data_IF_540196150841
#
_entry.id   IF_540196150841
#
_cell.length_a   1.000
_cell.length_b   1.000
_cell.length_c   1.000
_cell.angle_alpha   90.00
_cell.angle_beta   90.00
_cell.angle_gamma   90.00
#
_symmetry.space_group_name_H-M   'P 1'
#
loop_
_entity.id
_entity.type
_entity.pdbx_description
1 polymer ?
#
# COMPACT_ATOMS: atom_id res chain seq x y z
N UNK A 1 3.08 -48.43 -21.72
CA UNK A 1 3.46 -47.31 -21.35
C UNK A 1 4.27 -46.63 -21.75
N UNK A 2 3.13 -45.34 -21.97
CA UNK A 2 3.47 -44.43 -23.00
C UNK A 2 4.63 -43.26 -23.17
N UNK A 3 5.74 -43.63 -23.68
CA UNK A 3 7.05 -42.66 -23.40
C UNK A 3 6.24 -41.03 -23.31
N UNK A 4 6.73 -40.98 -21.99
CA UNK A 4 6.97 -39.19 -21.49
C UNK A 4 7.40 -38.41 -22.70
N UNK A 5 7.51 -37.57 -23.96
CA UNK A 5 8.30 -36.94 -24.32
C UNK A 5 9.13 -35.89 -23.54
N UNK A 6 10.14 -36.03 -24.52
CA UNK A 6 11.65 -35.04 -23.30
C UNK A 6 10.91 -33.69 -22.82
N UNK A 7 10.02 -33.09 -23.66
CA UNK A 7 9.15 -32.29 -23.31
C UNK A 7 8.03 -32.15 -22.14
N UNK A 8 7.57 -33.02 -22.04
CA UNK A 8 6.54 -33.41 -20.96
C UNK A 8 7.73 -33.82 -19.52
N UNK A 9 8.33 -34.73 -20.02
CA UNK A 9 9.45 -34.66 -18.41
C UNK A 9 9.64 -33.37 -18.13
N UNK A 10 10.38 -32.48 -18.53
CA UNK A 10 10.74 -31.63 -18.32
C UNK A 10 10.03 -30.68 -18.16
N UNK A 11 8.72 -30.40 -18.29
CA UNK A 11 7.94 -29.58 -17.73
C UNK A 11 7.13 -30.38 -16.20
N UNK A 12 7.31 -31.65 -15.98
CA UNK A 12 6.94 -31.90 -14.74
C UNK A 12 8.25 -32.28 -13.78
N UNK A 13 9.66 -31.91 -14.44
CA UNK A 13 10.40 -31.81 -13.21
C UNK A 13 10.60 -30.55 -12.72
N UNK A 14 10.21 -29.42 -14.04
CA UNK A 14 9.71 -27.95 -13.43
C UNK A 14 8.14 -27.41 -12.68
N UNK A 15 7.39 -28.21 -12.37
CA UNK A 15 6.38 -28.36 -11.86
C UNK A 15 6.62 -29.57 -10.31
N UNK A 16 7.80 -30.26 -10.26
CA UNK A 16 7.45 -30.63 -9.12
C UNK A 16 8.84 -29.72 -8.28
N UNK A 17 9.64 -28.93 -9.11
CA UNK A 17 10.82 -27.85 -8.69
C UNK A 17 10.32 -26.87 -7.59
N UNK A 18 8.97 -26.19 -8.31
CA UNK A 18 8.14 -25.15 -8.01
C UNK A 18 7.44 -25.91 -6.65
N UNK A 19 6.58 -27.03 -6.63
CA UNK A 19 6.15 -27.54 -5.53
C UNK A 19 7.10 -27.62 -4.38
N UNK A 20 8.16 -28.39 -4.45
CA UNK A 20 9.12 -28.42 -3.29
C UNK A 20 9.46 -27.16 -2.76
N UNK A 21 9.75 -26.14 -3.76
CA UNK A 21 10.21 -24.98 -3.36
C UNK A 21 8.39 -24.02 -2.54
N UNK A 22 7.23 -24.21 -3.10
CA UNK A 22 5.72 -23.84 -2.53
C UNK A 22 5.56 -24.80 -1.25
N UNK A 23 6.08 -26.06 -0.97
CA UNK A 23 6.63 -26.27 0.39
C UNK A 23 7.08 -25.87 1.26
N UNK A 24 8.34 -25.67 0.53
CA UNK A 24 9.65 -24.93 1.48
C UNK A 24 9.64 -23.79 2.04
N UNK A 25 8.81 -22.73 1.25
CA UNK A 25 8.47 -21.82 2.23
C UNK A 25 7.47 -21.92 2.88
N UNK A 26 6.12 -22.45 2.86
CA UNK A 26 4.93 -22.87 4.15
C UNK A 26 5.69 -23.29 5.47
N UNK A 27 6.53 -24.32 5.19
CA UNK A 27 7.53 -25.16 6.42
C UNK A 27 8.83 -25.21 6.87
N UNK A 28 9.63 -24.30 6.22
CA UNK A 28 10.78 -24.01 6.50
C UNK A 28 10.53 -23.08 7.45
N UNK A 29 12.04 -22.37 8.34
CA UNK A 29 12.21 -20.96 9.15
C UNK A 29 12.19 -19.94 8.23
N UNK A 30 11.26 -18.52 8.41
CA UNK A 30 11.37 -17.52 7.34
C UNK A 30 12.71 -16.71 7.09
N UNK A 31 13.50 -17.36 8.04
CA UNK A 31 14.98 -16.54 7.55
C UNK A 31 16.35 -17.12 6.85
N UNK A 32 15.60 -18.51 6.44
CA UNK A 32 16.97 -19.35 5.85
C UNK A 32 16.77 -18.49 4.45
N UNK A 33 18.23 -18.39 4.21
CA UNK A 33 18.67 -18.27 2.56
C UNK A 33 17.82 -18.69 1.74
N UNK A 34 17.49 -18.84 0.20
CA UNK A 34 16.78 -19.30 -0.63
C UNK A 34 17.61 -19.18 -2.16
N UNK A 35 19.05 -20.08 -2.14
CA UNK A 35 19.48 -19.97 -3.31
C UNK A 35 18.81 -20.20 -4.18
N UNK A 36 19.07 -19.26 -5.83
CA UNK A 36 18.42 -18.75 -7.00
C UNK A 36 19.09 -18.74 -8.14
N UNK A 37 18.67 -19.31 -9.26
CA UNK A 37 19.55 -19.47 -10.44
C UNK A 37 20.10 -18.20 -10.55
N UNK A 38 19.83 -16.82 -9.98
CA UNK A 38 20.28 -15.30 -10.57
C UNK A 38 20.63 -14.84 -9.22
N UNK A 39 21.31 -16.10 -8.19
CA UNK A 39 21.71 -15.55 -6.95
C UNK A 39 20.77 -15.53 -5.78
N UNK A 40 21.09 -15.42 -4.61
CA UNK A 40 20.69 -15.50 -3.22
C UNK A 40 19.78 -14.69 -3.12
N UNK A 41 18.10 -15.00 -2.78
CA UNK A 41 17.58 -14.08 -2.60
C UNK A 41 17.32 -14.13 -0.78
N UNK A 42 17.01 -12.86 -0.21
CA UNK A 42 17.20 -12.78 1.25
C UNK A 42 16.85 -13.81 1.75
N UNK A 43 15.48 -14.11 1.80
CA UNK A 43 14.97 -15.60 3.15
C UNK A 43 13.67 -16.29 2.07
N UNK A 44 13.44 -17.37 2.62
CA UNK A 44 11.78 -17.50 2.30
C UNK A 44 10.72 -16.94 2.63
N UNK A 45 11.27 -16.03 3.97
CA UNK A 45 9.96 -14.56 3.90
C UNK A 45 10.14 -13.49 2.69
N UNK A 46 11.55 -13.58 1.92
CA UNK A 46 11.07 -12.40 0.82
C UNK A 46 10.55 -13.29 -0.19
N UNK A 47 11.01 -14.46 -0.32
CA UNK A 47 10.45 -15.35 -1.74
C UNK A 47 8.97 -15.05 -1.91
N UNK A 48 8.30 -15.55 -0.40
CA UNK A 48 7.42 -15.30 -0.35
C UNK A 48 6.43 -14.06 -0.64
N UNK A 49 7.01 -12.94 -0.20
CA UNK A 49 6.71 -11.46 -0.07
C UNK A 49 6.32 -11.11 -1.61
N UNK A 50 7.70 -11.97 -3.27
CA UNK A 50 7.80 -11.73 -3.76
C UNK A 50 6.90 -12.29 -4.91
N UNK A 51 6.71 -13.10 -4.22
CA UNK A 51 5.47 -14.02 -4.78
C UNK A 51 4.12 -13.65 -4.90
N UNK A 52 4.00 -13.36 -3.43
CA UNK A 52 2.70 -12.47 -3.45
C UNK A 52 2.53 -11.72 -3.78
N UNK A 53 3.82 -11.21 -3.98
CA UNK A 53 3.54 -9.16 -5.20
C UNK A 53 3.42 -9.82 -6.33
N UNK A 54 3.91 -10.81 -7.32
CA UNK A 54 3.69 -11.49 -8.43
C UNK A 54 2.14 -11.68 -8.76
N UNK A 55 1.46 -12.84 -7.70
CA UNK A 55 0.87 -13.47 -8.29
C UNK A 55 -0.41 -13.40 -7.61
N UNK A 56 -0.64 -11.92 -6.52
CA UNK A 56 -2.13 -11.53 -6.09
C UNK A 56 -1.95 -10.71 -5.39
N UNK A 57 -0.81 -10.06 -5.53
CA UNK A 57 -0.18 -8.26 -4.12
C UNK A 57 -0.49 -7.43 -5.03
N UNK A 58 -0.70 -7.63 -6.26
CA UNK A 58 -1.57 -6.57 -7.37
C UNK A 58 -2.80 -6.28 -7.07
N UNK A 59 -3.28 -6.89 -6.51
CA UNK A 59 -5.04 -7.22 -6.37
C UNK A 59 -5.36 -6.72 -5.11
N UNK A 60 -4.60 -6.78 -4.19
CA UNK A 60 -4.71 -6.20 -2.66
C UNK A 60 -3.82 -4.94 -2.51
N UNK A 61 -4.76 -4.27 -2.09
CA UNK A 61 -4.44 -2.74 -1.61
C UNK A 61 -3.45 -2.80 -0.58
N UNK A 62 -2.10 -2.32 -0.67
CA UNK A 62 -1.25 -2.18 0.55
C UNK A 62 -1.14 -1.15 1.11
N UNK A 63 -1.17 -1.51 2.64
CA UNK A 63 -1.49 -0.27 3.60
C UNK A 63 0.27 0.23 4.05
N UNK A 64 0.58 1.58 3.76
CA UNK A 64 1.81 2.36 4.45
C UNK A 64 1.47 2.81 5.93
N UNK A 65 1.74 2.08 7.04
CA UNK A 65 1.83 3.50 8.11
C UNK A 65 2.84 3.94 8.77
N UNK A 66 2.20 5.65 8.47
CA UNK A 66 3.36 6.63 8.96
C UNK A 66 3.26 7.27 10.58
N UNK A 67 3.98 6.37 11.36
CA UNK A 67 3.16 6.93 12.91
C UNK A 67 3.71 8.40 13.82
N UNK A 68 4.45 9.34 12.70
CA UNK A 68 4.58 10.39 12.62
C UNK A 68 4.42 11.14 11.47
N UNK A 69 3.52 12.40 11.24
CA UNK A 69 3.49 13.01 9.65
C UNK A 69 4.75 14.12 10.26
N UNK A 70 4.87 14.95 11.31
CA UNK A 70 5.68 16.12 11.56
C UNK A 70 4.76 17.04 10.70
N UNK A 71 5.61 17.91 10.67
CA UNK A 71 4.92 19.52 9.79
C UNK A 71 5.15 19.24 8.60
N UNK A 72 5.22 18.61 7.52
CA UNK A 72 5.09 18.57 6.51
C UNK A 72 5.24 16.78 6.04
N UNK A 73 4.22 16.16 5.01
CA UNK A 73 4.54 14.93 4.66
C UNK A 73 4.41 14.59 3.58
N UNK A 74 5.08 13.95 2.55
CA UNK A 74 4.81 13.52 1.56
C UNK A 74 4.54 12.30 1.06
N UNK A 75 3.58 11.98 0.74
CA UNK A 75 2.71 10.49 0.50
C UNK A 75 3.51 10.25 -1.16
N UNK A 76 4.04 8.90 -1.25
CA UNK A 76 3.96 8.66 -2.28
C UNK A 76 3.19 7.83 -3.43
N UNK A 77 2.73 8.15 -3.65
CA UNK A 77 1.33 7.62 -4.33
C UNK A 77 1.60 6.90 -5.41
N UNK A 78 2.70 7.03 -6.14
CA UNK A 78 2.83 5.72 -7.15
C UNK A 78 2.14 4.62 -7.41
N UNK A 79 0.90 4.46 -8.48
CA UNK A 79 0.41 3.37 -8.67
C UNK A 79 1.37 2.14 -8.79
N UNK A 80 2.77 2.42 -9.18
CA UNK A 80 3.95 1.04 -9.08
C UNK A 80 4.30 0.65 -7.93
N UNK A 81 3.59 1.35 -6.95
CA UNK A 81 4.45 0.67 -5.56
C UNK A 81 3.19 0.34 -4.84
N UNK A 82 2.25 -0.04 -5.31
CA UNK A 82 0.72 -0.39 -4.82
C UNK A 82 0.04 -0.42 -3.65
N UNK A 83 0.75 0.87 -3.06
CA UNK A 83 0.01 1.54 -1.39
C UNK A 83 -1.00 1.99 -2.20
N UNK A 84 -2.34 1.82 -1.49
CA UNK A 84 -3.25 2.87 -1.94
C UNK A 84 -3.99 2.87 -0.87
N UNK A 85 -3.25 2.66 0.61
CA UNK A 85 -3.81 2.59 1.56
C UNK A 85 -2.59 3.73 2.85
N UNK A 86 -3.21 4.71 3.30
CA UNK A 86 -2.14 5.29 4.07
C UNK A 86 -2.98 5.79 5.62
N UNK A 87 -2.16 4.99 6.54
CA UNK A 87 -2.14 5.05 7.59
C UNK A 87 -1.45 5.99 8.78
N UNK A 88 -1.76 7.24 8.67
CA UNK A 88 -1.15 8.34 9.46
C UNK A 88 -1.24 8.91 10.54
N UNK A 89 -0.42 8.94 11.23
CA UNK A 89 -0.58 9.38 12.84
C UNK A 89 -0.14 11.20 12.97
N UNK A 90 -0.88 12.15 13.02
CA UNK A 90 -0.62 13.61 12.88
C UNK A 90 0.29 14.09 14.62
N UNK A 91 1.02 14.30 14.37
CA UNK A 91 1.66 14.54 15.80
C UNK A 91 2.33 15.91 16.13
N UNK A 92 1.79 16.64 15.48
CA UNK A 92 2.28 18.47 15.12
C UNK A 92 0.84 19.24 14.73
N UNK A 93 0.94 20.23 15.09
CA UNK A 93 -0.34 20.84 15.28
C UNK A 93 -0.78 21.19 13.87
N UNK A 94 -0.04 21.31 13.02
CA UNK A 94 -0.27 21.73 11.57
C UNK A 94 0.68 20.83 10.81
N UNK A 95 -0.12 20.47 9.63
CA UNK A 95 0.63 19.11 8.96
C UNK A 95 0.39 19.80 7.60
N UNK A 96 1.24 20.05 6.90
CA UNK A 96 1.61 20.33 5.10
C UNK A 96 1.11 18.54 4.50
N UNK A 97 0.38 18.41 3.56
CA UNK A 97 0.06 17.30 2.84
C UNK A 97 0.57 17.50 1.36
N UNK A 98 1.65 16.46 0.94
CA UNK A 98 1.81 16.50 -0.75
C UNK A 98 1.85 15.01 -1.20
N UNK A 99 1.53 14.68 -2.43
CA UNK A 99 1.56 13.95 -3.18
C UNK A 99 2.64 13.75 -4.26
N UNK A 100 3.27 12.61 -4.34
CA UNK A 100 5.08 12.34 -4.81
C UNK A 100 4.38 11.24 -6.02
N UNK A 101 5.32 11.20 -6.93
CA UNK A 101 4.91 10.26 -8.52
C UNK A 101 3.54 10.41 -8.81
N UNK A 102 3.02 11.45 -8.74
CA UNK A 102 1.38 11.22 -9.30
C UNK A 102 0.75 11.15 -10.51
N UNK A 103 1.53 10.54 -11.37
CA UNK A 103 1.58 10.44 -12.87
C UNK A 103 0.98 8.95 -13.04
N UNK A 104 -0.54 9.34 -14.00
CA UNK A 104 -1.12 8.36 -14.25
C UNK A 104 -1.33 7.84 -16.14
N UNK A 105 -1.29 7.04 -16.54
CA UNK A 105 -0.95 6.55 -17.69
C UNK A 105 -2.67 7.20 -18.69
N UNK A 106 -2.49 7.60 -19.07
CA UNK A 106 -3.55 7.96 -20.21
C UNK A 106 -4.83 6.29 -20.20
N UNK A 107 -5.65 6.77 -20.10
CA UNK A 107 -6.95 5.79 -20.27
C UNK A 107 -6.82 5.12 -18.81
N UNK A 108 -6.25 5.43 -17.86
CA UNK A 108 -6.51 4.87 -16.82
C UNK A 108 -6.63 6.06 -15.66
N UNK A 109 -7.36 5.57 -14.39
CA UNK A 109 -7.31 6.01 -12.71
C UNK A 109 -6.81 5.51 -11.86
N UNK A 110 -6.57 6.39 -11.00
CA UNK A 110 -5.84 5.95 -9.80
C UNK A 110 -7.03 6.25 -8.67
N UNK A 111 -6.77 5.62 -7.33
CA UNK A 111 -7.13 6.11 -6.14
C UNK A 111 -6.42 5.33 -5.03
N UNK A 112 -6.21 6.26 -4.38
CA UNK A 112 -5.82 5.60 -2.69
C UNK A 112 -6.30 6.83 -1.57
N UNK A 113 -6.70 5.94 -0.09
CA UNK A 113 -6.99 6.30 0.87
C UNK A 113 -6.35 6.66 1.85
N UNK A 114 -6.14 7.67 2.70
CA UNK A 114 -6.01 8.16 3.60
C UNK A 114 -6.62 8.44 4.71
N UNK A 115 -6.11 7.80 5.98
CA UNK A 115 -6.66 7.78 7.43
C UNK A 115 -5.90 8.45 8.09
N UNK A 116 -6.39 10.26 8.58
CA UNK A 116 -5.78 10.76 9.48
C UNK A 116 -6.14 10.51 10.46
N UNK A 117 -5.42 9.89 11.71
CA UNK A 117 -5.28 9.82 12.96
C UNK A 117 -4.50 10.94 13.81
N UNK A 118 -5.46 11.67 14.65
CA UNK A 118 -5.31 12.79 15.88
C UNK A 118 -3.91 11.92 16.87
N UNK A 119 -3.36 12.21 16.21
CA UNK A 119 -2.02 11.73 17.90
C UNK A 119 -2.18 12.56 18.91
N UNK A 120 -2.12 13.76 18.63
CA UNK A 120 -1.98 14.73 19.57
C UNK A 120 -3.34 15.58 20.15
N UNK A 121 -3.85 15.53 18.97
CA UNK A 121 -5.41 16.51 19.41
C UNK A 121 -5.29 17.79 18.30
N UNK A 122 -6.63 18.22 17.88
CA UNK A 122 -6.29 19.32 17.26
C UNK A 122 -5.40 19.72 16.14
N UNK A 123 -5.05 19.14 15.74
CA UNK A 123 -3.81 19.11 14.06
C UNK A 123 -4.76 19.21 13.14
N UNK A 124 -4.09 20.07 12.52
CA UNK A 124 -4.60 20.55 10.71
C UNK A 124 -3.77 20.30 10.11
N UNK A 125 -4.53 19.36 8.79
CA UNK A 125 -3.59 19.64 7.76
C UNK A 125 -4.27 20.62 6.78
N UNK A 126 -2.52 21.07 5.90
CA UNK A 126 -3.17 21.75 4.27
C UNK A 126 -3.14 20.69 3.46
N UNK A 127 -4.06 20.42 2.72
CA UNK A 127 -3.85 19.30 1.52
C UNK A 127 -3.29 20.39 0.34
N UNK A 128 -2.32 19.29 -0.45
CA UNK A 128 -2.27 20.11 -1.71
C UNK A 128 -3.12 20.94 -2.83
N UNK A 129 -3.11 21.60 -3.30
CA UNK A 129 -3.53 22.32 -4.01
C UNK A 129 -3.96 21.93 -5.90
N UNK A 130 -3.58 20.73 -5.72
CA UNK A 130 -4.00 19.52 -6.68
C UNK A 130 -5.38 19.24 -5.93
N UNK A 131 -5.73 18.92 -5.11
CA UNK A 131 -7.22 18.30 -4.78
C UNK A 131 -8.01 19.03 -5.13
N UNK A 132 -9.08 19.06 -5.25
CA UNK A 132 -10.38 19.62 -5.58
C UNK A 132 -11.38 18.83 -4.95
N UNK A 133 -12.17 19.15 -4.17
CA UNK A 133 -12.85 19.25 -2.61
C UNK A 133 -14.08 19.52 -2.96
N UNK A 134 -15.34 18.52 -2.59
CA UNK A 134 -16.39 19.08 -2.92
C UNK A 134 -17.12 20.44 -2.24
N UNK A 135 -17.77 21.42 -3.19
CA UNK A 135 -17.43 22.66 -2.93
C UNK A 135 -16.41 23.64 -2.33
N UNK A 136 -15.47 22.93 -3.07
CA UNK A 136 -14.02 23.72 -3.08
C UNK A 136 -13.90 23.96 -1.27
N UNK A 137 -14.12 23.61 -0.40
CA UNK A 137 -13.95 23.46 0.78
C UNK A 137 -13.20 22.29 1.41
N UNK A 138 -12.16 22.25 1.57
CA UNK A 138 -11.60 21.02 2.63
C UNK A 138 -12.62 20.72 3.59
N UNK A 139 -12.37 19.03 3.94
CA UNK A 139 -13.40 18.52 5.01
C UNK A 139 -12.77 18.89 6.72
N UNK A 140 -13.66 18.74 7.32
CA UNK A 140 -12.95 19.37 8.58
C UNK A 140 -13.11 18.08 9.16
N UNK A 141 -11.82 18.31 9.83
CA UNK A 141 -11.32 16.89 10.63
C UNK A 141 -11.84 16.69 12.12
N UNK A 142 -11.57 15.50 12.41
CA UNK A 142 -11.99 15.83 13.92
C UNK A 142 -10.63 15.90 14.51
N UNK A 143 -10.75 16.44 15.81
CA UNK A 143 -10.05 16.85 16.88
C UNK A 143 -9.77 16.66 17.75
N UNK A 144 -10.39 15.53 18.23
CA UNK A 144 -9.96 14.73 19.94
C UNK A 144 -8.71 13.37 19.26
N UNK A 145 -7.90 13.78 20.42
CA UNK A 145 -6.63 12.59 20.13
C UNK A 145 -7.31 11.14 20.03
N UNK A 146 -6.57 10.26 19.30
CA UNK A 146 -6.92 8.78 18.83
C UNK A 146 -8.57 8.99 17.68
N UNK A 147 -9.07 9.92 17.94
CA UNK A 147 -9.73 9.95 16.14
C UNK A 147 -9.52 9.98 15.33
N UNK A 148 -9.92 9.30 13.87
CA UNK A 148 -9.60 9.26 12.65
C UNK A 148 -10.40 9.62 12.07
N UNK A 149 -10.44 9.93 10.93
CA UNK A 149 -10.80 10.57 9.50
C UNK A 149 -10.12 9.78 8.17
N UNK A 150 -11.26 9.23 7.63
CA UNK A 150 -10.92 8.65 6.55
C UNK A 150 -11.20 9.32 5.24
N UNK A 151 -10.07 9.65 4.31
CA UNK A 151 -10.14 10.39 2.98
C UNK A 151 -9.59 9.40 1.86
N UNK A 152 -10.54 9.64 0.51
CA UNK A 152 -10.44 8.92 -0.53
C UNK A 152 -9.51 10.20 -1.56
N UNK A 153 -8.49 10.01 -2.34
CA UNK A 153 -8.06 10.69 -3.42
C UNK A 153 -8.35 10.16 -4.31
N UNK A 154 -8.88 10.66 -5.62
CA UNK A 154 -8.98 9.53 -7.23
C UNK A 154 -8.55 10.52 -8.51
N UNK A 155 -7.68 10.10 -9.30
CA UNK A 155 -7.37 10.86 -10.35
C UNK A 155 -7.78 11.10 -11.03
N UNK A 156 -8.09 12.59 -11.38
CA UNK A 156 -8.63 13.02 -12.35
C UNK A 156 -8.36 13.63 -13.63
N UNK A 157 -7.20 13.10 -14.09
CA UNK A 157 -5.62 13.37 -14.64
C UNK A 157 -5.10 14.83 -14.83
N UNK A 158 -5.70 16.20 -13.76
CA UNK A 158 -5.31 17.17 -13.71
C UNK A 158 -4.66 17.12 -12.37
N UNK A 159 -5.22 16.66 -11.47
CA UNK A 159 -5.37 16.82 -10.01
C UNK A 159 -5.91 15.31 -9.51
N UNK A 160 -6.79 15.79 -8.01
CA UNK A 160 -7.38 14.90 -7.63
C UNK A 160 -8.72 14.96 -6.79
N UNK A 161 -9.49 14.64 -7.12
CA UNK A 161 -10.61 14.82 -6.34
C UNK A 161 -10.67 13.93 -4.86
N UNK A 162 -10.80 15.09 -4.47
CA UNK A 162 -11.04 14.69 -2.79
C UNK A 162 -12.83 14.35 -1.93
N UNK A 163 -12.99 12.87 -1.65
CA UNK A 163 -13.83 12.73 -0.85
C UNK A 163 -13.56 12.69 0.41
N UNK A 164 -14.59 12.98 1.25
CA UNK A 164 -14.46 12.33 2.69
C UNK A 164 -15.64 11.09 3.20
N UNK A 165 -14.91 10.19 3.66
CA UNK A 165 -15.71 9.10 3.48
C UNK A 165 -16.20 8.81 4.64
N UNK A 166 -15.79 9.65 5.95
CA UNK A 166 -16.03 9.39 6.98
C UNK A 166 -15.08 10.00 8.18
N UNK A 167 -15.88 10.70 9.56
CA UNK A 167 -14.94 11.22 10.46
C UNK A 167 -15.73 10.95 11.76
N UNK A 168 -14.58 11.10 12.46
CA UNK A 168 -14.85 11.15 14.14
C UNK A 168 -14.77 9.39 14.54
N UNK A 169 -14.40 8.94 13.42
CA UNK A 169 -13.73 7.08 14.15
C UNK A 169 -12.88 7.12 15.42
N UNK A 170 -13.35 6.18 16.21
CA UNK A 170 -12.65 5.59 17.22
C UNK A 170 -11.21 4.85 16.86
N UNK A 171 -10.43 5.48 16.61
CA UNK A 171 -8.90 4.82 16.11
C UNK A 171 -8.12 4.31 17.08
N UNK A 172 -8.41 4.38 18.31
CA UNK A 172 -7.60 3.81 20.05
C UNK A 172 -8.17 2.37 19.82
N UNK A 173 -9.39 1.77 19.41
CA UNK A 173 -9.34 0.65 19.43
C UNK A 173 -9.36 -0.26 17.91
N UNK A 174 -9.21 -1.25 17.94
CA UNK A 174 -8.47 -1.45 16.46
C UNK A 174 -9.80 -2.24 16.12
N UNK A 175 -10.55 -1.93 15.14
CA UNK A 175 -11.65 -2.71 14.43
C UNK A 175 -11.64 -4.01 14.61
#
# INVERSE_FOLDING_TARGET
MTELSDRQRAAIEMLETAARTAHDIVHQPAEVVVETGSGPSPTFLALAKMITDLTGGLLLPRKQAIQSAGAALALDVAYTNGVSFFDVTLDKPQCALSFLNTDVPPGYTWSFTVRLRQGTGANKVTFPASVHWSSKRPPVLAYEAGAADVLTFMSDGNGWLGFHDGSWFDASVPA
#
